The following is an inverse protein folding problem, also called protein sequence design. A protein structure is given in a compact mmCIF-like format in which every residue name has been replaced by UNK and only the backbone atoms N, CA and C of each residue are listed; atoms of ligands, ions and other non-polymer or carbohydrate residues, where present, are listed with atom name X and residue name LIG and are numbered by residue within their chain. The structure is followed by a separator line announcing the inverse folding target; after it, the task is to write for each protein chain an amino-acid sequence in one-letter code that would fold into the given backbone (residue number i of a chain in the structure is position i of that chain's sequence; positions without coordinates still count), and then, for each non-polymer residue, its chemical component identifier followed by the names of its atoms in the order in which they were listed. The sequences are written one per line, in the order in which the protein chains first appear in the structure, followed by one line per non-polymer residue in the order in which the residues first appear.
data_IF_463469131462
#
_entry.id   IF_463469131462
#
_cell.length_a   1.000
_cell.length_b   1.000
_cell.length_c   1.000
_cell.angle_alpha   90.00
_cell.angle_beta   90.00
_cell.angle_gamma   90.00
#
_symmetry.space_group_name_H-M   'P 1'
#
loop_
_entity.id
_entity.type
_entity.pdbx_description
1 polymer ?
#
# COMPACT_ATOMS: atom_id res chain seq x y z
N UNK A 1 21.94 15.70 -20.63
CA UNK A 1 21.23 17.27 -19.73
C UNK A 1 21.24 17.16 -18.38
N UNK A 2 21.52 18.15 -17.99
CA UNK A 2 22.06 17.70 -16.77
C UNK A 2 20.39 18.68 -16.09
N UNK A 3 19.48 18.35 -16.17
CA UNK A 3 18.81 19.27 -14.85
C UNK A 3 18.80 20.02 -13.92
N UNK A 4 19.12 20.87 -13.60
CA UNK A 4 19.48 21.68 -12.68
C UNK A 4 18.55 21.36 -11.88
N UNK A 5 19.16 20.78 -10.72
CA UNK A 5 18.34 20.32 -9.00
C UNK A 5 17.35 21.38 -8.68
N UNK A 6 17.94 22.34 -8.63
CA UNK A 6 18.05 24.05 -7.48
C UNK A 6 16.64 24.37 -7.51
N UNK A 7 15.41 23.74 -8.39
CA UNK A 7 13.84 24.40 -8.63
C UNK A 7 13.52 23.10 -7.93
N UNK A 8 14.40 22.17 -7.77
CA UNK A 8 13.53 20.86 -6.69
C UNK A 8 13.55 20.94 -4.90
N UNK A 9 15.23 21.17 -4.73
CA UNK A 9 15.54 21.01 -3.40
C UNK A 9 14.92 22.59 -2.67
N UNK A 10 14.02 23.12 -3.08
CA UNK A 10 13.20 24.03 -2.20
C UNK A 10 11.66 23.82 -2.01
N UNK A 11 11.33 22.68 -2.53
CA UNK A 11 9.90 21.84 -2.89
C UNK A 11 10.19 20.73 -2.00
N UNK A 12 11.59 20.20 -1.63
CA UNK A 12 11.31 18.65 -0.88
C UNK A 12 10.76 19.16 0.30
N UNK A 13 11.21 20.14 1.38
CA UNK A 13 10.25 20.55 2.15
C UNK A 13 9.38 20.34 2.34
N UNK A 14 8.20 21.48 1.80
CA UNK A 14 6.90 21.20 1.66
C UNK A 14 6.57 19.79 1.44
N UNK A 15 6.84 19.06 0.35
CA UNK A 15 6.72 17.90 0.04
C UNK A 15 6.76 16.84 1.03
N UNK A 16 7.91 16.78 2.18
CA UNK A 16 7.60 16.61 3.11
C UNK A 16 6.85 16.15 4.20
N UNK A 17 6.50 18.00 4.39
CA UNK A 17 5.54 17.99 5.44
C UNK A 17 3.89 17.52 4.87
N UNK A 18 3.96 18.36 3.47
CA UNK A 18 2.83 17.60 3.15
C UNK A 18 2.45 15.67 3.38
N UNK A 19 3.86 15.05 3.17
CA UNK A 19 3.90 13.89 3.90
C UNK A 19 3.41 13.59 4.99
N UNK A 20 4.22 14.09 5.54
CA UNK A 20 3.70 13.99 8.04
C UNK A 20 2.31 14.24 7.57
N UNK A 21 2.16 15.19 7.48
CA UNK A 21 0.37 15.86 7.76
C UNK A 21 -0.90 14.46 7.26
N UNK A 22 -0.05 13.41 6.09
CA UNK A 22 -1.16 13.11 5.10
C UNK A 22 -1.04 11.94 5.94
N UNK A 23 0.27 11.42 6.39
CA UNK A 23 0.30 10.23 6.99
C UNK A 23 -0.08 10.53 8.45
N UNK A 24 -0.20 11.26 9.50
CA UNK A 24 -0.46 11.45 10.42
C UNK A 24 -1.76 11.17 10.78
N UNK A 25 -2.68 11.92 9.56
CA UNK A 25 -4.31 11.72 9.19
C UNK A 25 -4.50 10.25 9.07
N UNK A 26 -3.55 9.72 8.35
CA UNK A 26 -4.01 8.33 7.62
C UNK A 26 -3.84 7.43 9.46
N UNK A 27 -2.74 7.46 10.14
CA UNK A 27 -2.59 7.32 11.59
C UNK A 27 -4.10 7.58 12.65
N UNK A 28 -3.98 8.52 12.09
CA UNK A 28 -5.01 8.97 12.96
C UNK A 28 -6.90 8.25 13.27
N UNK A 29 -6.93 8.37 12.24
CA UNK A 29 -7.62 7.32 11.88
C UNK A 29 -8.05 5.70 12.14
N UNK A 30 -6.67 5.46 12.52
CA UNK A 30 -6.71 3.63 12.53
C UNK A 30 -6.91 3.72 14.13
N UNK A 31 -6.36 5.15 14.56
CA UNK A 31 -6.12 5.01 16.24
C UNK A 31 -7.67 5.58 16.51
N UNK A 32 -8.45 6.17 16.24
CA UNK A 32 -9.66 6.77 16.43
C UNK A 32 -10.31 5.62 16.47
N UNK A 33 -11.21 5.90 17.85
CA UNK A 33 -12.37 4.66 18.45
C UNK A 33 -13.76 4.37 17.76
N UNK A 34 -13.97 5.59 16.88
CA UNK A 34 -15.44 5.61 16.07
C UNK A 34 -15.15 5.21 14.61
N UNK A 35 -13.83 5.37 13.94
CA UNK A 35 -13.50 4.51 12.88
C UNK A 35 -12.97 3.30 12.66
N UNK A 36 -13.30 2.35 12.12
CA UNK A 36 -13.00 0.41 12.53
C UNK A 36 -12.30 0.49 10.96
N UNK A 37 -11.25 0.96 10.61
CA UNK A 37 -10.28 1.10 9.42
C UNK A 37 -8.88 -0.16 10.15
N UNK A 38 -9.44 -1.47 9.97
CA UNK A 38 -7.78 -2.23 9.61
C UNK A 38 -7.11 -2.25 9.14
N UNK A 39 -5.57 -2.02 8.34
CA UNK A 39 -4.98 -1.87 7.19
C UNK A 39 -4.85 -3.57 7.00
N UNK A 40 -4.95 -3.77 6.03
CA UNK A 40 -4.65 -5.47 5.28
C UNK A 40 -5.62 -5.94 5.14
N UNK A 41 -6.06 -5.98 6.23
CA UNK A 41 -7.59 -7.14 6.52
C UNK A 41 -8.52 -7.31 5.40
N UNK A 42 -8.66 -6.05 4.58
CA UNK A 42 -9.16 -6.22 3.80
C UNK A 42 -8.74 -7.08 2.34
N UNK A 43 -7.63 -7.02 2.39
CA UNK A 43 -7.04 -7.60 1.01
C UNK A 43 -5.68 -8.89 1.26
N UNK A 44 -5.79 -10.24 1.53
CA UNK A 44 -4.94 -11.09 1.84
C UNK A 44 -4.32 -11.36 0.82
N UNK A 45 -2.94 -12.07 0.76
CA UNK A 45 -1.80 -12.24 0.15
C UNK A 45 -2.13 -13.12 -1.13
N UNK A 46 -3.27 -13.81 -1.22
CA UNK A 46 -3.53 -13.77 -2.80
C UNK A 46 -4.26 -13.32 -3.60
N UNK A 47 -4.75 -11.77 -2.95
CA UNK A 47 -5.23 -11.05 -4.00
C UNK A 47 -4.22 -9.84 -4.33
N UNK A 48 -3.31 -9.68 -3.41
CA UNK A 48 -2.16 -8.77 -3.50
C UNK A 48 -1.06 -9.58 -4.46
N UNK A 49 -1.23 -10.85 -5.03
CA UNK A 49 -0.17 -11.67 -6.17
C UNK A 49 -1.69 -11.49 -7.41
N UNK A 50 -2.53 -11.51 -6.73
CA UNK A 50 -3.50 -11.27 -8.51
C UNK A 50 -3.14 -10.12 -8.71
N UNK A 51 -3.39 -9.11 -7.98
CA UNK A 51 -3.17 -8.00 -8.08
C UNK A 51 -1.99 -7.44 -9.21
N UNK A 52 -0.76 -8.08 -8.23
CA UNK A 52 0.78 -7.89 -9.67
C UNK A 52 0.77 -8.90 -10.81
N UNK A 53 -0.15 -10.31 -10.61
CA UNK A 53 -0.01 -10.35 -12.19
C UNK A 53 -0.58 -10.06 -12.85
N UNK A 54 -1.76 -9.21 -12.50
CA UNK A 54 -2.41 -8.64 -13.74
C UNK A 54 -1.94 -7.49 -14.28
N UNK A 55 -1.49 -6.52 -13.40
CA UNK A 55 -0.85 -5.51 -13.65
C UNK A 55 0.68 -5.69 -14.43
N UNK A 56 1.49 -6.54 -14.10
CA UNK A 56 2.63 -7.13 -15.24
C UNK A 56 2.22 -7.72 -16.34
N UNK A 57 0.95 -8.59 -16.46
CA UNK A 57 0.41 -9.08 -17.69
C UNK A 57 -0.02 -7.74 -18.41
N UNK A 58 -0.82 -6.62 -18.28
CA UNK A 58 -1.54 -6.07 -18.79
C UNK A 58 -0.48 -4.41 -19.23
N UNK A 59 1.16 -4.66 -18.53
CA UNK A 59 2.10 -3.67 -18.45
C UNK A 59 1.89 -2.29 -18.34
N UNK A 60 0.73 -2.03 -17.18
CA UNK A 60 0.03 -1.25 -16.43
C UNK A 60 1.37 -0.20 -15.85
N UNK A 61 1.25 0.83 -15.61
CA UNK A 61 2.22 1.68 -15.01
C UNK A 61 2.68 1.22 -13.58
N UNK A 62 4.22 1.65 -12.63
CA UNK A 62 4.23 0.92 -12.08
C UNK A 62 4.07 1.40 -10.44
N UNK A 63 3.11 2.38 -10.45
CA UNK A 63 2.28 2.78 -9.13
C UNK A 63 1.24 2.54 -8.64
N UNK A 64 0.20 1.96 -10.58
CA UNK A 64 -1.52 1.45 -10.40
C UNK A 64 -1.30 0.07 -9.49
N UNK A 65 0.00 -0.91 -9.22
CA UNK A 65 -0.53 -2.28 -8.52
C UNK A 65 -0.54 -1.44 -6.98
N UNK A 66 0.72 -0.46 -6.51
CA UNK A 66 0.30 0.36 -5.00
C UNK A 66 -1.37 0.70 -4.76
N UNK A 67 -1.28 1.71 -5.40
CA UNK A 67 -2.56 2.24 -5.65
C UNK A 67 -3.98 1.41 -5.67
N UNK A 68 -3.96 0.58 -6.76
CA UNK A 68 -4.85 -0.35 -6.67
C UNK A 68 -4.95 -1.44 -5.04
N UNK A 69 -3.64 -1.79 -4.19
CA UNK A 69 -3.51 -2.37 -2.94
C UNK A 69 -4.12 -1.46 -2.21
N UNK A 70 -3.99 0.02 -2.04
CA UNK A 70 -4.35 0.68 -0.87
C UNK A 70 -5.78 0.95 -1.23
N UNK A 71 -6.04 1.54 -2.57
CA UNK A 71 -7.96 1.70 -3.06
C UNK A 71 -8.44 0.47 -2.40
N UNK A 72 -7.85 -0.56 -2.73
CA UNK A 72 -8.97 -1.77 -2.31
C UNK A 72 -9.30 -2.40 -0.82
N UNK A 73 -8.13 -2.11 -0.06
CA UNK A 73 -8.32 -2.36 1.23
C UNK A 73 -9.00 -1.43 1.97
N UNK A 74 -8.90 -0.16 1.45
CA UNK A 74 -9.51 1.06 2.28
C UNK A 74 -11.30 0.92 1.41
N UNK A 75 -11.65 0.59 0.29
CA UNK A 75 -12.90 0.40 0.01
C UNK A 75 -13.41 -0.91 0.48
N UNK A 76 -12.66 -1.56 0.64
CA UNK A 76 -13.42 -2.99 1.16
C UNK A 76 -13.79 -3.19 2.35
N UNK A 77 -12.82 -2.40 3.59
CA UNK A 77 -13.33 -2.04 4.64
C UNK A 77 -14.42 -0.98 5.23
N UNK A 78 -14.63 -0.08 4.28
CA UNK A 78 -15.55 0.38 4.14
C UNK A 78 -16.98 0.09 3.47
N UNK A 79 -17.01 -0.35 2.92
CA UNK A 79 -17.83 -1.45 2.07
C UNK A 79 -18.35 -2.49 3.20
N UNK A 80 -17.37 -3.43 4.04
CA UNK A 80 -17.56 -4.64 4.70
C UNK A 80 -18.60 -3.76 5.40
N UNK A 81 -18.42 -2.64 6.31
CA UNK A 81 -18.61 -1.70 7.61
C UNK A 81 -19.80 -1.43 6.99
N UNK A 82 -20.30 -1.03 5.27
CA UNK A 82 -21.61 -0.49 5.15
C UNK A 82 -22.70 -1.85 4.76
N UNK A 83 -22.17 -2.84 4.87
CA UNK A 83 -23.12 -4.01 4.54
C UNK A 83 -23.32 -4.33 6.54
N UNK A 84 -22.43 -4.38 6.92
CA UNK A 84 -22.31 -5.28 8.42
C UNK A 84 -23.76 -4.81 9.00
N UNK A 85 -23.56 -2.85 9.07
CA UNK A 85 -24.30 -2.15 9.72
C UNK A 85 -25.94 -2.37 8.81
N UNK A 86 -26.07 -2.60 7.59
CA UNK A 86 -27.06 -2.85 7.28
C UNK A 86 -28.27 -4.23 7.68
N UNK A 87 -27.14 -5.53 7.61
CA UNK A 87 -27.43 -6.69 7.84
C UNK A 87 -27.83 -6.86 9.83
N UNK A 88 -26.54 -6.39 10.67
CA UNK A 88 -26.61 -6.36 11.67
C UNK A 88 -27.91 -5.73 12.63
N UNK A 89 -28.74 -4.78 11.86
CA UNK A 89 -29.71 -3.62 12.59
C UNK A 89 -30.99 -4.83 13.03
N UNK A 90 -30.98 -6.50 12.44
CA UNK A 90 -32.14 -7.24 12.94
C UNK A 90 -31.35 -8.34 14.21
N UNK A 91 -30.40 -7.48 14.68
CA UNK A 91 -29.48 -8.87 15.14
C UNK A 91 -28.69 -9.54 14.67
N UNK A 92 -27.29 -9.41 15.26
CA UNK A 92 -26.03 -10.42 14.17
C UNK A 92 -26.60 -11.65 14.57
N UNK A 93 -27.13 -12.84 13.94
CA UNK A 93 -27.24 -13.95 13.59
C UNK A 93 -26.26 -14.82 13.20
N UNK A 94 -26.18 -16.21 13.08
CA UNK A 94 -24.95 -16.76 11.95
C UNK A 94 -25.61 -17.15 10.45
N UNK A 95 -26.85 -16.73 10.40
CA UNK A 95 -27.54 -16.21 9.19
C UNK A 95 -27.41 -14.89 8.33
N UNK A 96 -27.31 -13.92 9.43
CA UNK A 96 -26.93 -12.96 9.00
C UNK A 96 -25.16 -12.49 8.59
N UNK A 97 -24.53 -13.20 9.59
CA UNK A 97 -23.16 -13.41 9.08
C UNK A 97 -23.19 -13.77 7.61
N UNK A 98 -23.64 -14.77 7.08
CA UNK A 98 -23.47 -16.13 6.11
C UNK A 98 -23.59 -14.96 4.87
N UNK A 99 -25.03 -14.74 4.76
CA UNK A 99 -25.20 -13.10 4.10
C UNK A 99 -24.11 -11.99 3.66
N UNK A 100 -23.68 -11.91 4.97
CA UNK A 100 -22.67 -10.44 4.52
C UNK A 100 -21.46 -11.25 4.36
N UNK A 101 -20.87 -12.25 4.43
CA UNK A 101 -19.77 -12.60 3.43
C UNK A 101 -20.59 -13.21 2.06
N UNK A 102 -21.59 -13.94 2.01
CA UNK A 102 -22.11 -13.84 0.99
C UNK A 102 -22.07 -12.56 -0.50
N UNK A 103 -22.47 -11.64 0.14
CA UNK A 103 -22.83 -10.26 -0.21
C UNK A 103 -21.42 -9.52 -0.90
N UNK A 104 -20.21 -9.74 0.12
CA UNK A 104 -18.91 -9.33 -0.09
C UNK A 104 -18.29 -10.52 -1.42
N UNK A 105 -18.42 -11.64 -1.03
CA UNK A 105 -17.34 -12.92 -1.82
C UNK A 105 -18.18 -12.54 -3.33
N UNK A 106 -19.51 -12.03 -3.27
CA UNK A 106 -19.98 -11.92 -4.46
C UNK A 106 -19.51 -10.82 -5.64
N UNK A 107 -18.91 -9.64 -5.01
CA UNK A 107 -18.75 -8.70 -5.67
C UNK A 107 -17.65 -7.98 -5.68
N UNK A 108 -16.54 -8.98 -4.61
CA UNK A 108 -14.95 -8.30 -4.64
C UNK A 108 -14.16 -8.15 -5.64
N UNK A 109 -14.26 -9.65 -6.76
CA UNK A 109 -13.91 -9.39 -8.22
C UNK A 109 -14.15 -8.13 -8.98
N UNK A 110 -15.43 -7.64 -8.41
CA UNK A 110 -15.22 -6.73 -9.81
C UNK A 110 -15.21 -5.69 -9.24
N UNK A 111 -15.16 -5.42 -8.37
CA UNK A 111 -14.39 -4.32 -7.00
C UNK A 111 -12.86 -4.01 -7.28
N UNK A 112 -12.11 -5.63 -7.13
CA UNK A 112 -11.00 -5.16 -7.34
C UNK A 112 -10.54 -4.65 -8.52
N UNK A 113 -11.01 -5.20 -9.83
CA UNK A 113 -10.96 -4.19 -11.24
C UNK A 113 -11.49 -3.06 -11.27
N UNK A 114 -12.26 -2.98 -10.63
CA UNK A 114 -12.78 -1.48 -10.85
C UNK A 114 -11.97 -0.69 -9.74
N UNK A 115 -10.81 -0.92 -8.78
CA UNK A 115 -10.11 -0.14 -8.04
C UNK A 115 -8.91 -0.12 -8.96
N UNK A 116 -8.57 -1.75 -9.70
CA UNK A 116 -7.41 -1.15 -10.99
C UNK A 116 -7.62 -0.48 -12.02
N UNK A 117 -8.93 -0.65 -12.18
CA UNK A 117 -9.79 0.70 -13.34
C UNK A 117 -9.25 2.59 -12.68
N UNK A 118 -9.80 2.58 -11.48
CA UNK A 118 -9.60 3.53 -11.13
C UNK A 118 -8.12 4.33 -10.84
N UNK A 119 -7.01 3.01 -10.59
CA UNK A 119 -6.03 3.32 -10.59
C UNK A 119 -5.02 3.57 -11.33
N UNK A 120 -5.57 2.61 -12.73
CA UNK A 120 -4.77 2.93 -13.66
C UNK A 120 -4.97 4.30 -14.86
N UNK A 121 -6.45 4.45 -14.14
CA UNK A 121 -6.36 5.99 -14.75
C UNK A 121 -5.83 7.46 -14.12
N UNK A 122 -5.33 7.30 -13.14
CA UNK A 122 -4.66 8.13 -11.59
C UNK A 122 -3.06 8.19 -12.49
N UNK A 123 -2.77 6.47 -12.78
CA UNK A 123 -1.21 6.50 -12.27
C UNK A 123 -0.71 6.51 -14.26
N UNK A 124 -1.30 6.93 -15.24
CA UNK A 124 -1.32 7.31 -16.47
C UNK A 124 -2.82 6.96 -16.94
N UNK A 125 -2.82 8.21 -17.64
CA UNK A 125 -4.01 8.47 -18.67
C UNK A 125 -3.91 7.68 -19.92
N UNK A 126 -2.89 7.45 -20.98
CA UNK A 126 -2.62 6.60 -22.10
C UNK A 126 -2.67 5.18 -21.91
N UNK A 127 -1.82 4.43 -20.45
CA UNK A 127 -2.07 3.16 -20.62
C UNK A 127 -3.66 2.97 -19.24
N UNK A 128 -4.61 3.69 -19.40
CA UNK A 128 -5.79 3.30 -18.43
C UNK A 128 -7.01 2.65 -19.09
N UNK A 129 -7.26 1.68 -18.48
CA UNK A 129 -7.70 0.36 -18.73
C UNK A 129 -9.13 0.85 -19.32
N UNK A 130 -9.47 0.63 -20.55
CA UNK A 130 -10.65 0.40 -21.31
C UNK A 130 -11.77 -0.61 -20.63
N UNK A 131 -12.97 -0.69 -20.84
CA UNK A 131 -14.04 -1.34 -20.31
C UNK A 131 -13.87 -2.87 -21.25
N UNK A 132 -13.60 -2.76 -22.50
CA UNK A 132 -13.22 -4.12 -23.04
C UNK A 132 -12.17 -4.58 -22.29
N UNK A 133 -11.08 -4.13 -22.31
CA UNK A 133 -9.98 -4.49 -21.02
C UNK A 133 -10.48 -5.57 -19.89
N UNK A 134 -11.23 -4.12 -18.87
CA UNK A 134 -11.87 -4.94 -17.87
C UNK A 134 -12.82 -6.05 -18.46
N UNK A 135 -13.83 -5.96 -18.87
CA UNK A 135 -14.61 -6.95 -19.05
C UNK A 135 -13.94 -8.40 -19.20
N UNK A 136 -12.44 -8.82 -20.59
CA UNK A 136 -11.87 -9.65 -20.69
C UNK A 136 -10.92 -10.61 -19.37
N UNK A 137 -10.64 -9.52 -18.54
CA UNK A 137 -9.66 -10.17 -16.91
C UNK A 137 -11.06 -10.20 -16.18
N UNK A 138 -12.45 -10.12 -16.06
CA UNK A 138 -13.66 -10.15 -15.49
C UNK A 138 -13.66 -11.69 -16.42
N UNK A 139 -13.68 -11.73 -16.80
CA UNK A 139 -13.89 -13.20 -17.55
C UNK A 139 -13.19 -14.17 -17.20
N UNK A 140 -11.74 -13.68 -17.07
CA UNK A 140 -10.90 -14.96 -16.76
C UNK A 140 -10.92 -14.96 -15.11
N UNK A 141 -10.87 -14.06 -13.97
CA UNK A 141 -10.97 -14.36 -13.04
C UNK A 141 -12.15 -14.50 -12.17
N UNK A 142 -13.21 -14.32 -12.90
CA UNK A 142 -14.84 -15.03 -12.91
C UNK A 142 -15.53 -15.23 -14.11
N UNK A 143 -15.81 -16.68 -13.82
CA UNK A 143 -16.42 -17.49 -14.92
C UNK A 143 -17.68 -18.02 -14.49
N UNK A 144 -18.66 -17.47 -13.03
CA UNK A 144 -19.30 -17.59 -13.08
C UNK A 144 -20.34 -16.34 -13.55
N UNK A 145 -20.01 -15.20 -13.58
CA UNK A 145 -20.47 -14.53 -13.97
C UNK A 145 -20.30 -13.33 -15.35
N UNK A 146 -20.89 -12.65 -15.76
CA UNK A 146 -21.05 -11.67 -16.83
C UNK A 146 -21.41 -10.44 -16.56
N UNK A 147 -20.18 -9.93 -17.49
CA UNK A 147 -20.46 -8.20 -16.90
C UNK A 147 -20.72 -7.68 -18.09
N UNK A 148 -21.66 -6.53 -17.75
CA UNK A 148 -22.07 -5.51 -18.79
C UNK A 148 -21.23 -3.90 -18.58
N UNK A 149 -20.91 -3.11 -19.63
CA UNK A 149 -20.19 -1.92 -19.14
C UNK A 149 -21.09 -1.38 -18.34
N UNK A 150 -22.07 -1.57 -18.61
CA UNK A 150 -23.14 -0.19 -17.41
C UNK A 150 -23.17 -1.01 -15.90
N UNK A 151 -22.67 -2.35 -15.57
CA UNK A 151 -22.06 -2.80 -14.23
C UNK A 151 -21.11 -2.39 -14.38
N UNK A 152 -20.02 -2.31 -15.03
CA UNK A 152 -18.26 -1.99 -14.75
C UNK A 152 -18.62 -0.65 -14.67
N UNK A 153 -19.46 0.46 -15.16
CA UNK A 153 -19.50 1.66 -14.83
C UNK A 153 -19.84 2.03 -13.18
N UNK A 154 -21.27 0.96 -13.29
CA UNK A 154 -21.68 1.88 -12.11
C UNK A 154 -21.04 0.85 -10.73
N UNK A 155 -20.00 0.26 -11.16
CA UNK A 155 -19.41 -0.60 -9.75
C UNK A 155 -17.40 0.22 -9.68
N UNK A 156 -17.30 0.76 -10.82
CA UNK A 156 -16.16 2.02 -10.81
C UNK A 156 -16.67 3.02 -9.49
N UNK A 157 -18.04 3.70 -10.18
CA UNK A 157 -18.71 4.65 -9.40
C UNK A 157 -18.72 4.80 -8.11
N UNK A 158 -19.11 3.59 -7.61
CA UNK A 158 -19.76 2.90 -6.39
C UNK A 158 -18.03 2.93 -5.17
N UNK A 159 -16.80 2.58 -6.12
CA UNK A 159 -15.75 2.49 -5.32
C UNK A 159 -15.27 3.76 -5.18
N UNK A 160 -15.65 5.24 -6.17
CA UNK A 160 -15.14 5.69 -5.95
C UNK A 160 -15.56 6.93 -5.01
N UNK A 161 -16.77 6.48 -4.89
CA UNK A 161 -18.31 7.36 -4.10
C UNK A 161 -18.27 7.01 -2.40
N UNK A 162 -17.61 5.38 -2.46
CA UNK A 162 -17.72 4.48 -1.25
C UNK A 162 -16.14 5.04 -0.33
N UNK A 163 -15.17 4.89 -1.16
CA UNK A 163 -13.64 6.28 -0.71
C UNK A 163 -14.08 7.64 0.06
N UNK A 164 -15.52 8.18 -0.35
CA UNK A 164 -15.55 9.51 -0.72
C UNK A 164 -14.77 10.78 -1.97
N UNK A 165 -14.47 10.14 -2.85
CA UNK A 165 -13.96 10.51 -3.61
C UNK A 165 -12.39 11.01 -3.86
N UNK A 166 -11.94 10.39 -3.03
CA UNK A 166 -10.42 10.45 -2.45
C UNK A 166 -9.90 9.87 -2.92
N UNK A 167 -8.56 9.47 -3.87
CA UNK A 167 -7.38 8.36 -4.22
C UNK A 167 -6.35 8.47 -3.69
N UNK A 168 -5.45 7.26 -3.51
CA UNK A 168 -4.37 7.15 -1.71
C UNK A 168 -3.59 7.29 -3.06
N UNK A 169 -3.02 8.77 -2.97
CA UNK A 169 -1.73 9.12 -3.61
C UNK A 169 -0.75 9.08 -3.23
N UNK A 170 -0.40 9.14 -1.98
CA UNK A 170 0.71 8.72 -1.06
C UNK A 170 0.90 7.28 -0.91
N UNK A 171 1.59 6.75 -2.00
CA UNK A 171 1.78 5.06 -1.87
C UNK A 171 3.34 5.21 -1.17
N UNK A 172 3.91 4.19 -0.74
CA UNK A 172 5.31 3.67 -0.69
C UNK A 172 6.10 4.59 -1.91
N UNK A 173 5.48 3.90 -3.21
CA UNK A 173 6.92 4.64 -4.19
C UNK A 173 6.86 5.77 -4.36
N UNK A 174 5.65 6.57 -4.06
CA UNK A 174 5.66 8.12 -4.23
C UNK A 174 6.64 8.54 -2.75
N UNK A 175 6.85 8.01 -1.67
CA UNK A 175 7.46 8.37 -0.15
C UNK A 175 8.88 8.02 -0.98
N UNK A 176 9.28 6.63 -1.37
CA UNK A 176 10.48 6.43 -1.99
C UNK A 176 10.93 7.92 -2.56
N UNK A 177 10.59 7.87 -3.96
CA UNK A 177 10.97 9.39 -4.81
C UNK A 177 11.23 10.22 -4.24
N UNK A 178 10.26 10.82 -3.73
CA UNK A 178 10.78 11.76 -2.39
C UNK A 178 12.29 11.67 -1.43
N UNK A 179 11.77 10.66 -0.66
CA UNK A 179 12.93 10.16 0.28
C UNK A 179 14.82 10.11 -0.47
N UNK A 180 14.03 9.38 -1.99
CA UNK A 180 16.01 9.18 -2.95
C UNK A 180 15.96 10.90 -3.33
N UNK A 181 15.39 12.00 -3.35
CA UNK A 181 15.33 13.31 -3.56
C UNK A 181 16.14 13.74 -2.50
N UNK A 182 15.35 13.82 -1.16
CA UNK A 182 16.10 14.69 0.03
C UNK A 182 16.98 13.83 0.49
N UNK A 183 17.50 12.23 0.21
CA UNK A 183 18.83 11.76 0.56
C UNK A 183 19.92 12.32 -0.05
N UNK A 184 19.41 12.47 -1.56
CA UNK A 184 20.72 12.15 -2.33
C UNK A 184 21.01 11.38 -3.63
N UNK A 185 20.01 10.66 -3.16
CA UNK A 185 20.18 9.08 -3.49
C UNK A 185 19.70 9.21 -5.41
N UNK A 186 18.82 10.02 -5.48
CA UNK A 186 18.17 9.85 -6.67
C UNK A 186 18.68 9.82 -7.80
N UNK A 187 20.34 10.39 -7.97
CA UNK A 187 21.45 9.31 -9.08
C UNK A 187 22.02 8.47 -9.38
N UNK A 188 21.71 7.98 -8.40
CA UNK A 188 22.56 6.62 -7.88
C UNK A 188 22.24 5.66 -8.60
N UNK A 189 23.13 5.07 -9.46
CA UNK A 189 23.05 4.12 -10.49
C UNK A 189 21.83 2.43 -10.08
N UNK A 190 20.68 2.32 -10.43
CA UNK A 190 20.19 1.19 -9.90
C UNK A 190 19.28 1.83 -8.54
N UNK A 191 19.11 2.63 -8.16
CA UNK A 191 18.72 2.81 -6.63
C UNK A 191 17.30 2.51 -7.03
N UNK A 192 16.63 3.41 -7.40
CA UNK A 192 15.22 2.96 -7.90
C UNK A 192 14.97 2.18 -8.59
N UNK A 193 15.37 1.33 -9.47
CA UNK A 193 14.55 -0.06 -9.80
C UNK A 193 14.82 -0.73 -8.44
N UNK A 194 15.98 -1.05 -8.10
CA UNK A 194 16.20 -1.80 -6.79
C UNK A 194 15.19 -1.67 -5.82
N UNK A 195 15.24 -0.38 -5.81
CA UNK A 195 13.79 0.11 -4.18
C UNK A 195 12.46 -0.43 -4.66
N UNK A 196 12.10 -0.41 -6.06
CA UNK A 196 10.83 -0.99 -6.75
C UNK A 196 10.60 -2.67 -6.56
N UNK A 197 11.73 -2.92 -6.93
CA UNK A 197 11.72 -4.47 -6.56
C UNK A 197 11.60 -4.64 -5.16
N UNK A 198 12.49 -4.22 -4.26
CA UNK A 198 12.33 -4.81 -2.89
C UNK A 198 11.08 -3.89 -2.34
N UNK A 199 10.22 -3.33 -2.88
CA UNK A 199 8.73 -2.73 -2.18
C UNK A 199 7.95 -3.45 -2.70
N UNK A 200 7.77 -4.17 -4.05
CA UNK A 200 7.38 -5.77 -4.77
C UNK A 200 7.67 -6.70 -3.96
N UNK A 201 9.13 -6.82 -3.37
CA UNK A 201 8.82 -8.22 -2.62
C UNK A 201 8.35 -7.75 -0.84
N UNK A 202 7.94 -6.52 -0.55
CA UNK A 202 7.66 -6.12 0.70
C UNK A 202 6.04 -6.62 0.09
N UNK A 203 5.33 -5.97 -0.76
CA UNK A 203 4.04 -5.84 -0.53
C UNK A 203 3.55 -7.58 -1.04
N UNK A 204 4.64 -8.53 -1.35
CA UNK A 204 4.09 -9.92 -1.80
C UNK A 204 4.18 -10.72 -0.52
N UNK A 205 5.29 -10.47 0.76
CA UNK A 205 5.77 -11.25 1.38
C UNK A 205 4.91 -10.08 2.97
N UNK A 206 4.12 -9.26 2.78
CA UNK A 206 2.95 -8.44 3.74
C UNK A 206 2.84 -9.02 4.91
N UNK A 207 2.75 -10.66 4.98
CA UNK A 207 2.07 -11.01 6.15
C UNK A 207 3.39 -11.25 6.97
N UNK A 208 4.55 -11.80 6.29
CA UNK A 208 5.85 -12.49 6.99
C UNK A 208 6.44 -11.21 7.41
N UNK A 209 6.47 -10.22 6.63
CA UNK A 209 7.05 -8.80 6.92
C UNK A 209 6.64 -8.49 8.45
N UNK A 210 5.26 -8.34 8.37
CA UNK A 210 4.95 -7.57 9.94
C UNK A 210 4.66 -8.32 10.61
N UNK A 211 5.04 -9.93 10.44
CA UNK A 211 5.16 -10.96 11.94
C UNK A 211 6.46 -10.65 12.33
N UNK A 212 7.39 -10.46 11.40
CA UNK A 212 8.99 -10.45 11.79
C UNK A 212 8.60 -9.41 12.73
N UNK A 213 7.88 -7.96 11.90
CA UNK A 213 8.21 -6.80 12.80
C UNK A 213 7.53 -6.65 14.09
N UNK A 214 6.72 -7.47 13.94
CA UNK A 214 5.82 -7.85 15.19
C UNK A 214 6.60 -8.60 16.59
N UNK A 215 7.61 -9.36 15.97
CA UNK A 215 8.22 -10.75 16.75
C UNK A 215 9.42 -9.83 17.49
N UNK A 216 9.75 -9.05 16.55
CA UNK A 216 10.90 -7.35 16.95
C UNK A 216 10.16 -6.51 17.92
N UNK A 217 9.03 -6.46 17.84
CA UNK A 217 8.45 -5.20 18.96
C UNK A 217 8.02 -6.22 20.09
N UNK A 218 7.58 -7.59 20.07
CA UNK A 218 6.86 -8.52 20.99
C UNK A 218 8.33 -8.67 21.86
N UNK A 219 9.48 -8.86 21.30
CA UNK A 219 10.94 -8.46 21.93
C UNK A 219 11.13 -7.28 23.77
N UNK A 220 10.33 -6.27 23.27
CA UNK A 220 10.78 -5.26 23.83
C UNK A 220 9.44 -4.46 24.16
N UNK A 221 8.55 -5.31 23.84
CA UNK A 221 7.15 -4.30 24.51
C UNK A 221 6.04 -5.70 25.05
N UNK A 222 4.86 -5.70 25.90
CA UNK A 222 4.20 -6.72 26.23
C UNK A 222 3.12 -7.03 25.18
N UNK A 223 1.99 -8.02 25.31
CA UNK A 223 0.55 -7.96 24.42
C UNK A 223 -0.27 -7.43 25.03
N UNK A 224 -0.28 -5.87 24.75
CA UNK A 224 -1.63 -4.96 25.21
C UNK A 224 -2.13 -4.69 23.67
N UNK A 225 -3.26 -4.28 23.72
CA UNK A 225 -4.08 -3.70 22.80
C UNK A 225 -3.97 -2.33 21.89
N UNK A 226 -3.02 -1.30 22.68
CA UNK A 226 -2.05 -0.32 22.33
C UNK A 226 -1.27 -1.15 21.12
N UNK A 227 -0.58 -2.32 21.66
CA UNK A 227 0.53 -2.53 20.61
C UNK A 227 -0.11 -3.17 19.53
N UNK A 228 -1.38 -3.26 19.37
CA UNK A 228 -2.21 -4.01 18.26
C UNK A 228 -2.03 -2.67 17.10
N UNK A 229 -2.59 -1.29 18.33
CA UNK A 229 -3.14 -0.29 17.26
C UNK A 229 -1.52 0.03 16.63
N UNK A 230 -1.01 0.20 17.73
CA UNK A 230 0.65 0.66 17.04
C UNK A 230 0.85 0.20 15.76
N UNK A 231 1.13 -1.15 16.00
CA UNK A 231 1.35 -2.64 14.93
C UNK A 231 0.61 -1.71 13.44
N UNK A 232 -0.95 -1.43 13.60
CA UNK A 232 -1.73 -1.23 12.54
C UNK A 232 -1.04 -0.04 12.03
N UNK A 233 -0.70 0.99 12.89
CA UNK A 233 -0.58 2.21 12.76
C UNK A 233 0.67 2.46 11.74
N UNK A 234 1.95 1.41 12.61
CA UNK A 234 3.01 1.41 11.53
C UNK A 234 2.63 0.64 9.92
N UNK A 235 1.89 0.06 9.51
CA UNK A 235 1.16 -0.58 8.56
C UNK A 235 0.89 0.59 7.77
N UNK A 236 0.26 1.61 8.46
CA UNK A 236 -0.25 2.44 6.97
C UNK A 236 0.77 3.23 7.12
N UNK A 237 1.49 3.38 7.62
CA UNK A 237 3.52 4.52 7.37
C UNK A 237 3.93 4.25 6.39
N UNK A 238 3.52 4.61 5.26
CA UNK A 238 4.26 4.68 4.06
C UNK A 238 5.29 4.98 3.55
N UNK A 239 5.75 5.91 4.40
CA UNK A 239 7.02 7.15 4.51
C UNK A 239 7.40 5.99 5.47
N UNK A 240 7.21 5.51 6.42
CA UNK A 240 8.96 4.36 7.19
C UNK A 240 8.71 3.81 6.05
N UNK A 241 7.66 2.69 5.40
CA UNK A 241 8.39 1.38 4.62
C UNK A 241 8.55 1.71 3.52
N UNK A 242 8.84 3.30 3.22
CA UNK A 242 9.37 3.86 1.71
C UNK A 242 10.82 4.30 1.80
N UNK A 243 11.20 4.33 3.54
CA UNK A 243 12.71 4.72 4.05
C UNK A 243 13.13 3.03 4.35
N UNK A 244 12.80 2.39 4.56
CA UNK A 244 13.29 1.49 5.07
C UNK A 244 13.81 0.27 3.83
N UNK A 245 12.76 0.20 2.81
CA UNK A 245 12.93 -0.36 1.33
C UNK A 245 14.37 0.74 0.96
N UNK A 246 14.50 1.81 1.41
CA UNK A 246 15.70 2.68 0.36
C UNK A 246 16.94 2.51 1.48
N UNK A 247 16.90 2.00 2.15
CA UNK A 247 17.91 1.29 3.32
C UNK A 247 18.28 0.34 2.88
N UNK A 248 16.94 -0.88 3.15
CA UNK A 248 17.34 -1.89 2.22
C UNK A 248 17.95 -2.23 0.65
N UNK A 249 17.43 -0.81 -0.03
CA UNK A 249 18.13 -0.86 -1.15
C UNK A 249 19.80 -0.59 -1.16
N UNK A 250 20.07 0.25 -0.39
CA UNK A 250 21.24 0.35 -0.05
C UNK A 250 22.36 0.04 0.12
N UNK A 251 21.74 -1.11 1.59
CA UNK A 251 22.49 -1.94 1.79
C UNK A 251 22.61 -3.40 0.57
N UNK A 252 21.89 -3.52 -0.75
CA UNK A 252 22.22 -4.26 -1.13
C UNK A 252 22.99 -4.00 -2.47
N UNK A 253 22.89 -2.59 -2.52
CA UNK A 253 23.97 -2.32 -3.77
C UNK A 253 25.62 -1.80 -3.17
N UNK A 254 25.68 -1.35 -1.94
CA UNK A 254 26.76 -1.19 -1.34
C UNK A 254 27.10 -1.64 0.06
N UNK A 255 28.47 -2.42 -0.34
CA UNK A 255 28.52 -3.49 0.69
C UNK A 255 29.44 -2.32 1.53
N UNK A 256 29.50 -0.77 1.82
CA UNK A 256 30.00 0.13 2.84
C UNK A 256 28.66 0.35 4.10
N UNK A 257 29.18 -0.76 5.16
CA UNK A 257 28.43 -0.17 6.42
C UNK A 257 28.01 1.12 7.16
N UNK A 258 29.51 1.98 6.54
CA UNK A 258 29.39 3.12 7.52
C UNK A 258 28.30 4.05 6.02
N UNK A 259 28.67 3.80 5.30
CA UNK A 259 27.36 4.64 4.47
C UNK A 259 26.06 4.71 4.75
N UNK A 260 25.94 3.25 4.48
CA UNK A 260 24.44 3.01 5.29
C UNK A 260 24.10 3.42 6.62
N UNK A 261 25.29 3.26 7.49
CA UNK A 261 24.19 4.07 8.78
C UNK A 261 24.03 5.35 8.63
N UNK A 262 24.86 6.08 7.52
CA UNK A 262 24.45 7.90 7.54
C UNK A 262 23.63 7.95 6.70
N UNK A 263 23.10 7.18 5.93
CA UNK A 263 21.67 7.60 5.26
C UNK A 263 20.52 6.48 6.06
N UNK A 264 20.52 5.40 6.84
CA UNK A 264 19.67 5.16 7.76
C UNK A 264 19.78 6.40 9.00
N UNK A 265 20.50 7.04 9.62
CA UNK A 265 20.52 8.28 10.39
C UNK A 265 19.31 9.28 9.96
N UNK A 266 19.88 10.03 8.55
CA UNK A 266 19.12 10.47 7.74
C UNK A 266 18.19 10.29 7.32
N UNK A 267 17.53 8.93 7.22
CA UNK A 267 16.28 8.59 6.65
C UNK A 267 15.01 8.36 8.14
N UNK A 268 16.19 7.89 9.13
CA UNK A 268 15.60 8.06 10.53
C UNK A 268 14.39 9.98 10.79
N UNK A 269 15.37 10.28 11.19
CA UNK A 269 15.09 12.02 10.97
C UNK A 269 14.03 12.44 10.25
N UNK A 270 14.19 11.81 8.61
CA UNK A 270 13.22 12.20 7.94
C UNK A 270 11.57 11.80 8.08
N UNK A 271 11.49 10.52 8.32
CA UNK A 271 10.68 9.91 8.52
C UNK A 271 10.15 9.91 10.08
N UNK A 272 10.68 10.48 11.14
CA UNK A 272 9.70 10.81 12.53
C UNK A 272 10.30 9.47 13.31
N UNK A 273 11.52 8.93 13.15
CA UNK A 273 11.34 7.49 13.60
C UNK A 273 12.76 7.43 14.38
N UNK A 274 12.59 5.77 15.24
CA UNK A 274 14.27 5.77 15.59
C UNK A 274 14.86 4.62 14.52
N UNK A 275 16.57 5.19 14.77
CA UNK A 275 17.40 4.73 13.48
C UNK A 275 17.11 3.20 13.88
N UNK A 276 17.17 2.87 14.77
CA UNK A 276 17.02 1.18 15.11
C UNK A 276 15.53 0.69 14.49
N UNK A 277 14.49 1.28 14.60
CA UNK A 277 13.67 0.67 13.46
C UNK A 277 13.89 0.49 12.59
N UNK A 278 14.27 1.40 11.96
CA UNK A 278 14.64 1.69 10.11
C UNK A 278 15.74 0.87 9.59
N UNK A 279 16.70 0.79 10.64
CA UNK A 279 17.77 -0.09 10.75
C UNK A 279 17.03 -1.67 10.66
N UNK A 280 16.19 -2.31 12.07
CA UNK A 280 15.65 -3.65 12.13
C UNK A 280 14.77 -3.96 10.87
N UNK A 281 14.12 -3.11 10.83
CA UNK A 281 13.16 -3.65 9.35
C UNK A 281 13.51 -3.74 8.29
N UNK A 282 14.79 -2.90 7.56
CA UNK A 282 15.82 -3.37 6.32
C UNK A 282 16.56 -4.44 6.31
N UNK A 283 16.98 -4.71 7.73
CA UNK A 283 17.84 -5.84 7.87
C UNK A 283 16.85 -6.87 7.38
N UNK A 284 15.48 -7.09 8.09
CA UNK A 284 14.10 -7.82 8.00
C UNK A 284 14.20 -7.88 6.57
N UNK A 285 13.94 -7.43 5.60
CA UNK A 285 13.36 -7.06 3.92
C UNK A 285 14.71 -7.65 3.30
N UNK A 286 15.91 -7.18 4.04
CA UNK A 286 17.36 -7.84 3.33
C UNK A 286 17.51 -9.17 3.28
N UNK A 287 16.53 -10.13 4.66
CA UNK A 287 16.98 -10.98 4.81
C UNK A 287 15.78 -12.00 3.89
N UNK A 288 14.57 -11.43 4.03
CA UNK A 288 13.46 -11.68 2.90
C UNK A 288 13.82 -12.11 1.73
N UNK A 289 14.60 -11.06 0.86
CA UNK A 289 15.29 -10.84 -0.39
C UNK A 289 16.41 -11.41 -0.58
N UNK A 290 17.05 -12.18 0.26
CA UNK A 290 18.18 -13.06 0.05
C UNK A 290 17.59 -14.37 0.02
N UNK A 291 16.26 -14.87 1.30
CA UNK A 291 16.06 -16.26 1.21
C UNK A 291 15.01 -16.90 -0.36
N UNK A 292 14.91 -15.80 -1.12
CA UNK A 292 14.62 -16.60 -2.67
C UNK A 292 15.31 -15.70 -3.82
#
# INVERSE_FOLDING_TARGET
MDFDSSYIDPLIDDWLEQLHETIAEQEGMVRAEDEFYMPFVGIPSPVINAIFKITCHLELGVDTKYLTIHLYDKFMCNYFWKVYKAESKEGATEASWSKICKTISNRSKLYLISCLQLASKVDSHSKSLSISQVICILRWIDTKREYTQNTIITSEFKVFQTVGFKMPFYTPLHCIEILLAATGLRHTLNMYETAIKLLDLAYLQHEELYSHIQCLAQGRISKSEIDKKNLMALKTNSLFLGGCVILCATLFLYWDNDIAKGIATKIADLVDTTYTDVWDVANILLILAIQK
#
